data_IF_940930883884
#
_entry.id   IF_940930883884
#
_cell.length_a   1.000
_cell.length_b   1.000
_cell.length_c   1.000
_cell.angle_alpha   90.00
_cell.angle_beta   90.00
_cell.angle_gamma   90.00
#
_symmetry.space_group_name_H-M   'P 1'
#
loop_
_entity.id
_entity.type
_entity.pdbx_description
1 polymer ?
#
# COMPACT_ATOMS: atom_id res chain seq x y z
N UNK A 1 3.73 -7.66 6.12
CA UNK A 1 3.55 -6.37 5.82
C UNK A 1 2.09 -6.85 5.73
N UNK A 2 1.04 -6.09 6.31
CA UNK A 2 -0.77 -6.24 5.89
C UNK A 2 -1.38 -7.72 6.26
N UNK A 3 -1.78 -7.81 7.02
CA UNK A 3 -2.84 -8.51 7.28
C UNK A 3 -4.17 -7.69 7.63
N UNK A 4 -4.18 -6.63 7.28
CA UNK A 4 -5.59 -5.71 7.11
C UNK A 4 -6.05 -5.03 6.52
N UNK A 5 -7.23 -5.38 6.46
CA UNK A 5 -8.49 -5.41 5.30
C UNK A 5 -8.12 -3.70 4.43
N UNK A 6 -7.33 -3.16 5.11
CA UNK A 6 -7.05 -1.50 4.36
C UNK A 6 -5.68 -1.39 3.50
N UNK A 7 -5.48 -2.43 3.36
CA UNK A 7 -4.31 -2.02 2.39
C UNK A 7 -4.28 -3.47 1.69
N UNK A 8 -4.24 -2.61 -0.17
CA UNK A 8 -4.11 -4.42 -0.88
C UNK A 8 -3.21 -4.43 -1.66
N UNK A 9 -2.83 -5.91 -1.79
CA UNK A 9 -1.37 -5.94 -2.64
C UNK A 9 -1.52 -5.88 -3.94
N UNK A 10 -1.09 -4.88 -4.61
CA UNK A 10 -0.95 -4.75 -6.05
C UNK A 10 0.00 -4.98 -7.06
N UNK A 11 -0.12 -5.71 -8.14
CA UNK A 11 1.01 -6.36 -8.71
C UNK A 11 1.02 -5.57 -10.08
N UNK A 12 1.95 -5.46 -10.81
CA UNK A 12 2.23 -4.82 -12.18
C UNK A 12 0.77 -5.13 -13.33
N UNK A 13 0.80 -6.59 -12.80
CA UNK A 13 -0.78 -7.08 -14.17
C UNK A 13 -2.03 -6.42 -13.41
N UNK A 14 -2.55 -6.22 -12.29
CA UNK A 14 -3.79 -5.61 -11.14
C UNK A 14 -3.72 -3.79 -11.27
N UNK A 15 -2.42 -3.03 -11.26
CA UNK A 15 -2.05 -2.15 -11.34
C UNK A 15 -3.51 -0.94 -12.15
N UNK A 16 -3.67 -1.45 -13.37
CA UNK A 16 -5.11 -1.41 -14.10
C UNK A 16 -6.14 -1.11 -13.48
N UNK A 17 -6.44 -2.02 -13.19
CA UNK A 17 -7.62 -2.61 -12.52
C UNK A 17 -8.19 -2.33 -11.01
N UNK A 18 -6.93 -2.21 -10.08
CA UNK A 18 -7.00 -2.12 -8.56
C UNK A 18 -6.73 0.08 -8.59
N UNK A 19 -6.12 0.24 -9.19
CA UNK A 19 -5.78 1.79 -9.38
C UNK A 19 -6.13 2.99 -10.50
N UNK A 20 -5.68 2.57 -11.11
CA UNK A 20 -6.09 3.21 -13.00
C UNK A 20 -7.25 3.35 -12.99
N UNK A 21 -8.15 2.40 -12.85
CA UNK A 21 -9.70 2.90 -13.14
C UNK A 21 -10.63 2.83 -11.98
N UNK A 22 -9.67 3.33 -10.68
CA UNK A 22 -10.45 3.51 -9.26
C UNK A 22 -10.83 5.04 -9.42
N UNK A 23 -12.10 5.71 -8.95
CA UNK A 23 -11.54 6.67 -8.74
C UNK A 23 -11.63 7.14 -7.06
N UNK A 24 -10.42 7.92 -6.61
CA UNK A 24 -9.91 8.33 -5.47
C UNK A 24 -8.51 8.85 -5.43
N UNK A 25 -8.23 9.33 -4.43
CA UNK A 25 -6.64 9.29 -4.28
C UNK A 25 -5.67 8.08 -3.63
N UNK A 26 -5.71 7.94 -4.27
CA UNK A 26 -4.29 6.37 -3.99
C UNK A 26 -3.11 6.84 -3.67
N UNK A 27 -2.66 6.10 -2.65
CA UNK A 27 -1.28 6.42 -2.08
C UNK A 27 -1.12 4.79 -2.26
N UNK A 28 0.38 4.73 -2.63
CA UNK A 28 1.00 3.19 -3.01
C UNK A 28 2.80 3.17 -2.90
N UNK A 29 2.95 2.06 -1.79
CA UNK A 29 3.84 1.98 -0.82
C UNK A 29 5.12 1.11 -2.01
N UNK A 30 5.78 1.75 -2.29
CA UNK A 30 6.92 0.86 -3.29
C UNK A 30 7.89 0.39 -2.28
N UNK A 31 7.62 -0.84 -1.96
CA UNK A 31 8.72 -1.34 -0.89
C UNK A 31 9.17 -2.99 -1.25
N UNK A 32 10.34 -3.85 -0.72
CA UNK A 32 10.89 -4.87 -0.90
C UNK A 32 11.44 -5.58 0.25
N UNK A 33 11.45 -6.56 0.38
CA UNK A 33 12.02 -7.65 1.50
C UNK A 33 13.06 -7.34 2.21
N UNK A 34 13.95 -7.13 1.29
CA UNK A 34 15.27 -6.60 1.51
C UNK A 34 15.77 -4.68 1.73
N UNK A 35 15.20 -4.50 1.37
CA UNK A 35 14.58 -2.43 1.94
C UNK A 35 14.75 -2.39 3.43
N UNK A 36 15.74 -2.14 3.77
CA UNK A 36 15.81 -1.72 5.49
C UNK A 36 14.90 -0.32 5.63
N UNK A 37 15.35 0.74 4.78
CA UNK A 37 14.16 1.83 4.92
C UNK A 37 12.71 1.60 5.07
N UNK A 38 12.40 0.61 4.02
CA UNK A 38 10.76 0.55 3.96
C UNK A 38 10.12 -0.39 4.82
N UNK A 39 11.19 -1.26 5.56
CA UNK A 39 10.45 -1.81 6.67
C UNK A 39 10.48 -1.11 8.01
N UNK A 40 11.12 0.23 8.17
CA UNK A 40 11.10 0.73 9.16
C UNK A 40 9.53 1.97 9.12
N UNK A 41 9.33 2.04 7.68
CA UNK A 41 7.94 3.15 7.61
C UNK A 41 7.03 2.20 7.37
N UNK A 42 6.56 1.01 7.38
CA UNK A 42 5.58 -0.08 6.88
C UNK A 42 4.89 0.28 7.93
N UNK A 43 5.09 0.45 9.56
CA UNK A 43 4.33 0.71 10.69
C UNK A 43 3.45 1.75 10.55
N UNK A 44 4.41 2.76 9.81
CA UNK A 44 3.96 4.33 10.03
C UNK A 44 2.77 4.42 8.68
N UNK A 45 2.95 3.30 7.52
CA UNK A 45 1.87 3.70 6.70
C UNK A 45 0.94 2.64 6.54
N UNK A 46 1.07 1.47 7.62
CA UNK A 46 -0.32 0.88 8.26
C UNK A 46 -0.65 1.96 9.03
N UNK A 47 -0.29 2.66 9.94
CA UNK A 47 -1.46 3.43 10.62
C UNK A 47 -2.24 4.17 10.17
N UNK A 48 -1.65 4.85 8.85
CA UNK A 48 -2.17 6.03 7.96
C UNK A 48 -3.09 5.21 7.10
N UNK A 49 -2.96 4.14 6.66
CA UNK A 49 -3.83 3.42 6.04
C UNK A 49 -5.43 3.30 6.82
N UNK A 50 -5.03 3.12 8.48
CA UNK A 50 -6.51 2.45 8.99
C UNK A 50 -6.91 4.41 9.50
N UNK A 51 -5.76 5.05 9.55
CA UNK A 51 -6.72 6.49 10.14
C UNK A 51 -7.45 7.52 9.39
N UNK A 52 -7.33 7.41 7.92
CA UNK A 52 -7.91 8.10 6.81
C UNK A 52 -9.00 7.04 6.39
N UNK A 53 -10.61 7.14 7.28
CA UNK A 53 -11.60 6.27 6.49
C UNK A 53 -12.52 7.56 5.59
#
# INVERSE_FOLDING_TARGET
MGTSDAIVEVTDASFDEEIEQVDGLHMVDFWAVWCGPCRMIAPIVEDLAVSTS
#
